data_IF_314342647735
#
_entry.id   IF_314342647735
#
_cell.length_a   1.000
_cell.length_b   1.000
_cell.length_c   1.000
_cell.angle_alpha   90.00
_cell.angle_beta   90.00
_cell.angle_gamma   90.00
#
_symmetry.space_group_name_H-M   'P 1'
#
loop_
_entity.id
_entity.type
_entity.pdbx_description
1 polymer ?
#
# COMPACT_ATOMS: atom_id res chain seq x y z
N UNK A 1 0.81 -13.82 -4.48
CA UNK A 1 0.54 -13.55 -5.72
C UNK A 1 0.10 -12.09 -6.42
N UNK A 2 -1.26 -12.07 -5.54
CA UNK A 2 -1.99 -10.71 -5.72
C UNK A 2 -0.74 -9.31 -5.47
N UNK A 3 0.42 -9.35 -4.33
CA UNK A 3 1.04 -7.86 -4.14
C UNK A 3 1.99 -8.07 -5.32
N UNK A 4 2.47 -9.13 -5.43
CA UNK A 4 3.63 -9.53 -6.94
C UNK A 4 2.86 -8.99 -8.12
N UNK A 5 1.25 -9.37 -8.72
CA UNK A 5 1.07 -8.77 -9.82
C UNK A 5 0.35 -7.07 -9.40
N UNK A 6 0.08 -6.54 -8.38
CA UNK A 6 0.10 -5.04 -8.46
C UNK A 6 1.14 -4.51 -8.44
N UNK A 7 2.38 -5.24 -8.03
CA UNK A 7 3.83 -4.60 -7.39
C UNK A 7 4.50 -4.17 -8.71
N UNK A 8 3.96 -4.61 -9.78
CA UNK A 8 4.65 -4.68 -11.80
C UNK A 8 4.03 -3.63 -11.72
N UNK A 9 2.70 -3.01 -11.34
CA UNK A 9 1.72 -1.61 -11.61
C UNK A 9 2.37 -0.13 -10.85
N UNK A 10 3.07 -0.51 -9.87
CA UNK A 10 3.63 0.06 -8.82
C UNK A 10 4.74 1.12 -9.85
N UNK A 11 4.23 2.82 -9.71
CA UNK A 11 5.33 3.82 -10.48
C UNK A 11 6.86 3.72 -9.49
N UNK A 12 7.86 3.69 -10.43
CA UNK A 12 9.34 3.15 -10.05
C UNK A 12 9.73 4.09 -8.77
N UNK A 13 9.19 5.27 -8.95
CA UNK A 13 9.60 6.10 -7.03
C UNK A 13 9.00 5.70 -6.44
N UNK A 14 7.54 5.65 -6.06
CA UNK A 14 6.67 4.75 -5.06
C UNK A 14 7.61 3.36 -4.50
N UNK A 15 8.29 2.62 -5.24
CA UNK A 15 8.52 1.62 -5.08
C UNK A 15 9.72 2.23 -4.12
N UNK A 16 10.62 3.19 -4.64
CA UNK A 16 11.70 3.57 -4.16
C UNK A 16 12.09 4.33 -3.20
N UNK A 17 10.69 4.72 -2.84
CA UNK A 17 10.22 5.24 -1.70
C UNK A 17 9.74 4.47 -0.71
N UNK A 18 8.86 3.59 -0.67
CA UNK A 18 8.06 2.79 0.08
C UNK A 18 8.93 1.81 0.76
N UNK A 19 9.43 1.16 -0.51
CA UNK A 19 10.41 -0.29 -0.20
C UNK A 19 11.53 0.15 0.17
N UNK A 20 12.44 0.60 -0.46
CA UNK A 20 13.81 1.23 0.05
C UNK A 20 13.60 2.04 1.23
N UNK A 21 13.16 2.83 1.84
CA UNK A 21 12.60 3.32 2.75
C UNK A 21 12.92 4.72 2.68
N UNK A 22 13.68 5.42 1.71
CA UNK A 22 13.95 7.01 1.79
C UNK A 22 15.17 7.04 2.21
N UNK A 23 15.98 5.68 1.93
CA UNK A 23 17.37 5.60 2.76
C UNK A 23 18.20 6.19 1.77
N UNK A 24 17.96 5.89 0.43
CA UNK A 24 18.52 6.29 -0.92
C UNK A 24 19.33 8.11 -1.40
N UNK A 25 20.40 7.91 -1.58
CA UNK A 25 20.91 9.04 -1.75
C UNK A 25 20.17 10.45 -2.07
N UNK A 26 19.05 10.17 -3.16
CA UNK A 26 18.75 10.80 -4.09
C UNK A 26 17.31 11.22 -3.13
N UNK A 27 17.33 11.14 -2.14
CA UNK A 27 16.22 11.22 -0.93
C UNK A 27 16.70 12.42 -0.12
N UNK A 28 18.22 12.38 0.45
CA UNK A 28 18.56 12.92 0.98
C UNK A 28 19.20 14.60 0.85
N UNK A 29 19.25 14.68 -0.51
CA UNK A 29 18.98 16.12 -0.91
C UNK A 29 17.76 16.94 -0.84
N UNK A 30 17.16 17.37 -0.14
CA UNK A 30 16.23 18.44 0.15
C UNK A 30 16.42 19.56 -0.23
N UNK A 31 15.82 20.52 -1.71
CA UNK A 31 16.21 21.81 -1.83
C UNK A 31 16.05 22.60 -1.29
N UNK A 32 15.96 22.24 0.12
CA UNK A 32 16.07 23.23 1.61
C UNK A 32 16.26 23.64 2.65
N UNK A 33 17.31 22.32 3.10
CA UNK A 33 18.24 21.80 3.99
C UNK A 33 19.62 21.75 3.72
N UNK A 34 20.94 22.33 4.03
CA UNK A 34 21.93 22.29 3.96
C UNK A 34 22.27 20.75 4.85
N UNK A 35 21.69 21.00 6.21
CA UNK A 35 22.12 19.77 6.27
C UNK A 35 21.10 18.15 6.27
N UNK A 36 21.42 16.77 6.64
CA UNK A 36 20.82 15.64 6.21
C UNK A 36 19.51 15.62 7.20
N UNK A 37 18.52 15.21 6.25
CA UNK A 37 17.73 14.86 6.80
C UNK A 37 17.37 14.12 8.34
N UNK A 38 16.70 15.90 8.98
CA UNK A 38 16.79 15.39 10.28
C UNK A 38 15.50 14.70 11.08
N UNK A 39 15.19 13.36 11.26
CA UNK A 39 14.71 12.46 11.77
C UNK A 39 13.96 11.38 10.76
N UNK A 40 14.09 10.18 10.56
CA UNK A 40 13.12 9.36 10.09
C UNK A 40 12.29 8.30 10.81
N UNK A 41 10.90 8.41 10.84
CA UNK A 41 10.91 7.26 11.78
C UNK A 41 9.82 6.45 11.15
N UNK A 42 9.58 5.40 11.60
CA UNK A 42 8.98 3.93 10.90
C UNK A 42 7.01 3.76 12.04
N UNK A 43 6.53 3.79 11.83
CA UNK A 43 5.01 3.75 12.44
C UNK A 43 3.92 3.07 11.54
N UNK A 44 3.00 2.52 12.32
CA UNK A 44 1.72 1.85 12.39
C UNK A 44 0.83 2.83 12.58
N UNK A 45 -0.46 2.51 11.93
CA UNK A 45 -2.16 2.37 12.41
C UNK A 45 -2.76 1.52 12.30
N UNK A 46 -3.63 0.96 13.05
CA UNK A 46 -4.77 -0.21 12.91
C UNK A 46 -5.67 0.37 12.75
N UNK A 47 -6.38 0.00 11.72
CA UNK A 47 -7.82 0.06 11.60
C UNK A 47 -9.25 -0.97 11.81
N UNK A 48 -10.22 -1.10 12.45
CA UNK A 48 -10.75 -2.16 12.08
C UNK A 48 -11.81 -2.22 10.92
N UNK A 49 -11.70 -2.96 9.74
CA UNK A 49 -12.74 -2.78 8.99
C UNK A 49 -12.83 -3.93 8.00
N UNK A 50 -14.45 -4.21 7.48
CA UNK A 50 -14.29 -5.66 6.62
C UNK A 50 -13.55 -6.02 5.89
N UNK A 51 -13.62 -6.64 5.39
CA UNK A 51 -12.84 -7.50 3.91
C UNK A 51 -13.22 -6.52 2.48
N UNK A 52 -14.63 -6.14 2.30
CA UNK A 52 -15.01 -5.26 2.04
C UNK A 52 -14.41 -4.01 1.51
N UNK A 53 -14.38 -3.04 2.63
CA UNK A 53 -13.70 -2.01 2.97
C UNK A 53 -12.34 -1.92 2.83
N UNK A 54 -11.23 -3.04 3.02
CA UNK A 54 -10.22 -3.80 2.13
C UNK A 54 -10.16 -3.71 0.83
N UNK A 55 -11.20 -4.42 0.15
CA UNK A 55 -11.45 -4.76 -1.38
C UNK A 55 -11.53 -3.03 -2.11
N UNK A 56 -12.39 -2.37 -1.52
CA UNK A 56 -12.94 -1.34 -1.34
C UNK A 56 -11.39 -0.31 -1.23
N UNK A 57 -10.59 -0.18 -0.62
CA UNK A 57 -9.17 0.42 -0.30
C UNK A 57 -8.68 0.03 -1.65
N UNK A 58 -8.30 -1.21 -1.78
CA UNK A 58 -7.44 -1.80 -2.79
C UNK A 58 -8.06 -0.91 -4.34
N UNK A 59 -8.72 -0.74 -4.44
CA UNK A 59 -9.69 -0.40 -5.99
C UNK A 59 -8.98 0.64 -5.66
N UNK A 60 -9.10 1.53 -4.90
CA UNK A 60 -8.63 2.97 -5.25
C UNK A 60 -7.55 3.61 -5.12
N UNK A 61 -6.10 2.04 -5.16
CA UNK A 61 -4.89 2.40 -5.23
C UNK A 61 -4.44 2.62 -6.70
N UNK A 62 -3.49 3.44 -6.96
CA UNK A 62 -3.03 3.68 -8.42
C UNK A 62 -1.93 2.75 -9.32
N UNK A 63 -1.44 2.15 -8.55
CA UNK A 63 -1.25 0.09 -8.68
C UNK A 63 -2.74 -0.79 -9.56
N UNK A 64 -3.54 -0.12 -9.03
CA UNK A 64 -5.37 -1.33 -9.50
C UNK A 64 -5.37 -0.36 -10.32
N UNK A 65 -5.79 1.11 -10.54
CA UNK A 65 -5.93 1.52 -11.55
C UNK A 65 -5.13 1.89 -12.70
N UNK A 66 -4.05 1.39 -12.93
CA UNK A 66 -3.00 1.19 -13.50
C UNK A 66 -2.57 -0.45 -14.12
N UNK A 67 -3.31 -1.17 -13.12
CA UNK A 67 -3.58 -2.90 -13.69
C UNK A 67 -4.63 -2.85 -14.25
N UNK A 68 -5.66 -2.43 -14.02
CA UNK A 68 -7.36 -1.88 -14.77
C UNK A 68 -7.43 -1.65 -16.29
N UNK A 69 -6.50 0.17 -16.30
CA UNK A 69 -6.33 0.47 -17.61
C UNK A 69 -5.51 -0.63 -18.85
N UNK A 70 -5.01 -1.55 -17.85
CA UNK A 70 -3.92 -2.34 -19.05
C UNK A 70 -4.47 -3.28 -19.46
N UNK A 71 -5.19 -4.38 -18.54
CA UNK A 71 -6.19 -5.25 -18.61
C UNK A 71 -7.83 -4.88 -18.77
N UNK A 72 -8.11 -4.20 -18.52
CA UNK A 72 -9.70 -4.13 -18.90
C UNK A 72 -10.45 -4.65 -17.41
N UNK A 73 -11.56 -4.36 -17.45
CA UNK A 73 -12.61 -4.27 -16.45
C UNK A 73 -12.75 -6.29 -15.30
N UNK A 74 -12.86 -6.90 -16.79
CA UNK A 74 -13.31 -8.25 -16.61
C UNK A 74 -11.76 -8.83 -15.71
N UNK A 75 -10.65 -8.73 -15.81
CA UNK A 75 -9.61 -9.27 -15.37
C UNK A 75 -9.15 -8.38 -13.95
N UNK A 76 -9.24 -7.10 -13.92
CA UNK A 76 -9.37 -5.76 -12.39
C UNK A 76 -10.39 -6.31 -11.84
N UNK A 77 -11.42 -7.04 -12.17
CA UNK A 77 -12.44 -7.71 -10.88
C UNK A 77 -12.10 -8.91 -10.60
N UNK A 78 -11.58 -9.77 -11.40
CA UNK A 78 -11.35 -10.64 -11.06
C UNK A 78 -9.96 -11.25 -10.38
N UNK A 79 -8.92 -10.33 -10.41
CA UNK A 79 -7.71 -10.06 -9.42
C UNK A 79 -8.62 -9.72 -7.70
N UNK A 80 -9.50 -8.98 -8.14
CA UNK A 80 -10.12 -8.77 -6.29
C UNK A 80 -11.08 -9.77 -6.04
N UNK A 81 -11.69 -10.27 -6.96
CA UNK A 81 -12.29 -12.02 -6.53
C UNK A 81 -11.63 -12.75 -5.91
N UNK A 82 -10.36 -12.87 -6.63
CA UNK A 82 -9.37 -14.22 -6.57
C UNK A 82 -8.44 -13.81 -5.17
N UNK A 83 -8.35 -11.92 -4.83
CA UNK A 83 -7.77 -11.59 -3.30
C UNK A 83 -9.10 -11.77 -2.28
N UNK A 84 -10.54 -11.64 -2.27
CA UNK A 84 -11.24 -12.12 -1.30
C UNK A 84 -11.25 -13.22 -0.66
N UNK A 85 -11.25 -14.26 -2.00
CA UNK A 85 -11.67 -15.94 -1.83
C UNK A 85 -10.19 -16.29 -0.33
N UNK A 86 -8.95 -15.80 -1.38
CA UNK A 86 -7.90 -16.00 -0.80
C UNK A 86 -7.48 -15.72 0.56
N UNK A 87 -7.97 -14.27 1.57
CA UNK A 87 -8.57 -13.59 2.33
C UNK A 87 -8.99 -14.99 3.30
N UNK A 88 -10.07 -14.63 3.19
CA UNK A 88 -11.52 -15.67 3.53
C UNK A 88 -10.89 -16.97 3.74
N UNK A 89 -10.22 -17.26 2.76
CA UNK A 89 -9.44 -19.24 3.23
C UNK A 89 -8.31 -19.26 4.01
N UNK A 90 -7.92 -17.76 4.24
CA UNK A 90 -7.03 -17.93 5.49
C UNK A 90 -7.11 -17.08 6.49
N UNK A 91 -8.25 -16.95 6.55
CA UNK A 91 -9.28 -16.94 7.96
C UNK A 91 -9.70 -18.14 8.30
N UNK A 92 -9.85 -19.07 7.93
CA UNK A 92 -10.86 -20.12 8.18
C UNK A 92 -11.81 -20.94 7.45
N UNK A 93 -12.44 -19.73 6.16
CA UNK A 93 -13.65 -20.70 4.90
C UNK A 93 -14.52 -20.21 5.63
N UNK A 94 -15.12 -19.66 6.78
CA UNK A 94 -16.53 -20.16 7.19
C UNK A 94 -17.38 -18.86 7.01
N UNK A 95 -18.79 -18.91 6.42
CA UNK A 95 -19.77 -18.26 5.87
C UNK A 95 -20.35 -16.82 6.67
N UNK A 96 -19.40 -16.40 7.50
CA UNK A 96 -19.60 -15.57 9.19
C UNK A 96 -18.65 -14.11 8.85
N UNK A 97 -17.78 -15.07 8.15
CA UNK A 97 -16.87 -13.68 7.72
C UNK A 97 -16.72 -12.24 6.93
N UNK A 98 -18.09 -12.12 6.10
CA UNK A 98 -18.25 -10.84 5.65
C UNK A 98 -18.30 -10.29 6.29
N UNK A 99 -19.24 -9.92 7.41
CA UNK A 99 -19.58 -8.95 8.78
C UNK A 99 -18.90 -8.79 9.68
N UNK A 100 -17.36 -10.03 9.69
CA UNK A 100 -16.41 -9.57 10.89
C UNK A 100 -15.65 -8.60 10.54
N UNK A 101 -15.13 -8.01 11.51
CA UNK A 101 -14.04 -6.59 11.57
C UNK A 101 -12.31 -7.08 11.75
N UNK A 102 -11.58 -6.68 10.48
CA UNK A 102 -10.49 -7.42 10.86
C UNK A 102 -9.65 -5.65 11.29
N UNK A 103 -8.36 -6.01 12.23
CA UNK A 103 -7.61 -5.36 12.41
C UNK A 103 -7.00 -5.23 11.45
N UNK A 104 -6.23 -3.97 10.67
CA UNK A 104 -5.81 -3.90 9.30
C UNK A 104 -4.64 -2.51 9.42
N UNK A 105 -3.68 -3.23 9.66
CA UNK A 105 -2.33 -2.61 10.10
C UNK A 105 -1.50 -1.82 9.02
N UNK A 106 -1.51 -0.01 8.96
CA UNK A 106 -0.66 0.18 7.97
C UNK A 106 -0.02 0.51 8.39
N UNK A 107 1.39 0.46 7.63
CA UNK A 107 2.88 0.69 8.10
C UNK A 107 2.66 2.10 7.23
N UNK A 108 3.23 3.00 8.41
CA UNK A 108 3.60 4.88 7.11
C UNK A 108 5.39 4.71 7.70
N UNK A 109 5.89 5.75 7.28
CA UNK A 109 6.90 6.69 7.77
C UNK A 109 6.64 7.85 7.63
N UNK A 110 7.52 8.78 8.82
CA UNK A 110 7.36 10.21 8.55
C UNK A 110 9.03 10.40 8.32
N UNK A 111 9.35 11.41 7.23
CA UNK A 111 10.65 12.13 6.91
C UNK A 111 10.23 13.35 7.18
N UNK A 112 10.97 13.82 8.32
CA UNK A 112 10.77 15.60 8.79
C UNK A 112 11.90 15.77 8.42
N UNK A 113 12.22 17.30 8.25
CA UNK A 113 13.44 18.29 7.80
C UNK A 113 13.17 19.32 7.91
N UNK A 114 13.92 19.88 8.55
CA UNK A 114 14.10 21.68 9.06
C UNK A 114 14.10 22.53 8.05
N UNK A 115 13.98 23.35 7.33
CA UNK A 115 13.93 24.64 6.20
C UNK A 115 15.25 25.23 7.11
N UNK A 116 16.16 25.59 6.24
CA UNK A 116 17.34 26.12 6.21
C UNK A 116 16.66 27.84 6.67
N UNK A 117 17.17 28.77 7.41
CA UNK A 117 16.43 30.12 7.67
C UNK A 117 17.68 30.87 7.16
#
# INVERSE_FOLDING_TARGET
MFTKTLGNYMPAESRLAYIDGYKRPQFSKFPFSSHPALRFESQSTTQKASIEDLVGYISTTSSYQNYLAKHGDAKATGLLADFKSRVLEQLGGGATLESQTLDITFPYFLLLSRKDV
#
